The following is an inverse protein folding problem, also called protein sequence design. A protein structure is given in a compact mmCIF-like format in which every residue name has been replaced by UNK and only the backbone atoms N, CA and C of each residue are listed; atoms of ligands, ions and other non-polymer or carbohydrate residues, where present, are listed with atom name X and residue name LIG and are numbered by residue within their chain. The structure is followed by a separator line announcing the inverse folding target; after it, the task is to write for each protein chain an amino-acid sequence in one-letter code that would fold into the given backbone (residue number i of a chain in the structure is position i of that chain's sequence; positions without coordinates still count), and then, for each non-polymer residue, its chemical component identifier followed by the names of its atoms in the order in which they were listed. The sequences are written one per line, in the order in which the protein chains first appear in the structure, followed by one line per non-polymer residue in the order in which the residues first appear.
data_IF_020440273718
#
_entry.id   IF_020440273718
#
_cell.length_a   1.000
_cell.length_b   1.000
_cell.length_c   1.000
_cell.angle_alpha   90.00
_cell.angle_beta   90.00
_cell.angle_gamma   90.00
#
_symmetry.space_group_name_H-M   'P 1'
#
loop_
_entity.id
_entity.type
_entity.pdbx_description
1 polymer ?
#
# COMPACT_ATOMS: atom_id res chain seq x y z
N UNK A 1 -39.11 12.92 -37.54
CA UNK A 1 -38.03 11.46 -37.53
C UNK A 1 -38.48 10.23 -36.49
N UNK A 2 -38.47 9.31 -37.53
CA UNK A 2 -39.55 8.14 -36.94
C UNK A 2 -38.24 7.77 -35.62
N UNK A 3 -38.62 7.08 -34.18
CA UNK A 3 -38.06 6.92 -33.41
C UNK A 3 -37.93 5.37 -34.10
N UNK A 4 -36.50 5.22 -34.00
CA UNK A 4 -36.18 3.73 -34.28
C UNK A 4 -36.03 3.05 -32.18
N UNK A 5 -36.57 2.66 -32.08
CA UNK A 5 -36.33 1.56 -30.87
C UNK A 5 -35.96 0.38 -31.06
N UNK A 6 -34.45 0.23 -30.95
CA UNK A 6 -33.61 -0.93 -30.78
C UNK A 6 -33.41 -1.91 -29.59
N UNK A 7 -34.90 -2.99 -29.37
CA UNK A 7 -34.62 -3.97 -29.17
C UNK A 7 -33.36 -4.68 -28.97
N UNK A 8 -32.45 -4.46 -28.21
CA UNK A 8 -31.53 -5.70 -27.78
C UNK A 8 -31.82 -6.72 -26.69
N UNK A 9 -31.88 -8.27 -27.70
CA UNK A 9 -32.49 -8.94 -27.11
C UNK A 9 -31.23 -9.94 -25.66
N UNK A 10 -31.10 -9.50 -24.96
CA UNK A 10 -29.65 -9.76 -24.21
C UNK A 10 -30.22 -11.36 -24.15
N UNK A 11 -29.64 -12.13 -24.43
CA UNK A 11 -29.64 -13.91 -24.51
C UNK A 11 -28.78 -13.49 -23.22
N UNK A 12 -29.48 -14.02 -22.00
CA UNK A 12 -28.94 -14.39 -20.53
C UNK A 12 -28.63 -15.68 -20.60
N UNK A 13 -26.82 -16.48 -20.46
CA UNK A 13 -26.77 -17.75 -20.18
C UNK A 13 -27.62 -18.34 -18.59
N UNK A 14 -28.44 -18.82 -19.08
CA UNK A 14 -29.57 -19.65 -18.45
C UNK A 14 -28.70 -20.23 -16.99
N UNK A 15 -27.82 -20.71 -16.76
CA UNK A 15 -26.55 -21.12 -15.94
C UNK A 15 -26.78 -20.49 -14.63
N UNK A 16 -26.71 -18.89 -14.20
CA UNK A 16 -26.95 -18.59 -13.00
C UNK A 16 -28.66 -18.44 -12.35
N UNK A 17 -29.59 -19.15 -12.97
CA UNK A 17 -30.53 -18.92 -12.27
C UNK A 17 -31.28 -19.83 -11.33
N UNK A 18 -30.41 -20.49 -11.06
CA UNK A 18 -30.89 -21.52 -9.92
C UNK A 18 -29.66 -21.87 -8.31
N UNK A 19 -29.37 -20.64 -8.71
CA UNK A 19 -28.18 -20.60 -6.65
C UNK A 19 -29.81 -20.38 -5.71
N UNK A 20 -29.64 -21.55 -4.66
CA UNK A 20 -31.03 -21.54 -3.61
C UNK A 20 -30.47 -20.01 -2.94
N UNK A 21 -31.75 -19.02 -2.83
CA UNK A 21 -31.26 -17.66 -2.20
C UNK A 21 -31.44 -18.40 -0.74
N UNK A 22 -31.07 -19.32 0.21
CA UNK A 22 -30.80 -19.29 1.46
C UNK A 22 -29.57 -19.92 2.13
N UNK A 23 -28.89 -20.34 1.29
CA UNK A 23 -27.50 -21.06 1.87
C UNK A 23 -26.26 -20.97 1.31
N UNK A 24 -26.55 -19.47 1.32
CA UNK A 24 -24.72 -18.76 1.08
C UNK A 24 -23.98 -19.47 2.66
N UNK A 25 -22.74 -19.81 2.60
CA UNK A 25 -22.36 -20.05 3.14
C UNK A 25 -21.53 -18.90 3.85
N UNK A 26 -22.71 -18.36 5.42
CA UNK A 26 -22.21 -17.18 5.96
C UNK A 26 -20.67 -17.38 5.98
N UNK A 27 -19.92 -16.53 5.68
CA UNK A 27 -18.43 -16.49 5.68
C UNK A 27 -18.02 -16.66 7.07
N UNK A 28 -17.54 -17.97 7.94
CA UNK A 28 -17.42 -18.64 8.96
C UNK A 28 -16.87 -17.50 9.71
N UNK A 29 -17.18 -17.00 10.59
CA UNK A 29 -16.74 -15.81 11.55
C UNK A 29 -15.26 -16.53 12.37
N UNK A 30 -14.45 -16.48 11.23
CA UNK A 30 -12.87 -16.75 12.33
C UNK A 30 -12.73 -15.99 12.81
N UNK A 31 -13.29 -15.99 14.34
CA UNK A 31 -12.42 -15.27 15.36
C UNK A 31 -11.16 -15.36 15.35
N UNK A 32 -10.34 -13.97 14.85
CA UNK A 32 -9.03 -13.99 14.60
C UNK A 32 -8.52 -14.20 15.81
N UNK A 33 -8.23 -15.22 16.64
CA UNK A 33 -7.79 -15.12 18.00
C UNK A 33 -6.33 -13.78 18.07
N UNK A 34 -6.45 -12.69 19.03
CA UNK A 34 -6.07 -11.40 19.04
C UNK A 34 -4.77 -12.30 18.98
N UNK A 35 -3.54 -11.72 17.99
CA UNK A 35 -2.30 -12.39 17.69
C UNK A 35 -1.56 -11.38 19.16
N UNK A 36 -0.80 -11.74 19.77
CA UNK A 36 -0.57 -10.80 20.82
C UNK A 36 0.57 -9.76 19.44
N UNK A 37 0.65 -8.35 20.00
CA UNK A 37 1.31 -7.48 19.39
C UNK A 37 2.34 -8.07 19.37
N UNK A 38 2.75 -8.41 17.89
CA UNK A 38 4.24 -8.36 16.92
C UNK A 38 4.91 -7.59 16.46
N UNK A 39 5.54 -6.51 16.79
CA UNK A 39 6.31 -5.26 16.13
C UNK A 39 7.68 -5.96 16.08
N UNK A 40 7.73 -4.75 15.20
CA UNK A 40 9.59 -4.88 15.04
C UNK A 40 10.12 -4.88 16.66
N UNK A 41 10.95 -5.10 16.34
CA UNK A 41 11.77 -4.84 17.87
C UNK A 41 12.75 -3.66 17.86
N UNK A 42 12.95 -3.04 18.57
CA UNK A 42 13.65 -1.63 18.63
C UNK A 42 15.12 -2.02 18.25
N UNK A 43 15.54 -3.23 18.66
CA UNK A 43 17.03 -3.63 17.80
C UNK A 43 16.80 -4.12 16.71
N UNK A 44 15.82 -4.34 16.34
CA UNK A 44 15.98 -5.07 14.59
C UNK A 44 15.62 -3.64 13.45
N UNK A 45 15.59 -2.62 14.13
CA UNK A 45 15.91 -1.30 13.48
C UNK A 45 17.12 -0.38 13.54
N UNK A 46 17.54 -0.80 12.38
CA UNK A 46 18.95 0.31 11.93
C UNK A 46 18.59 1.21 10.90
N UNK A 47 19.30 2.13 10.80
CA UNK A 47 19.41 3.53 10.30
C UNK A 47 20.58 3.23 9.24
N UNK A 48 20.15 3.37 7.85
CA UNK A 48 20.90 2.97 6.69
C UNK A 48 20.43 4.43 6.07
N UNK A 49 21.92 4.72 4.74
CA UNK A 49 22.24 5.98 3.89
C UNK A 49 22.83 5.18 2.65
N UNK A 50 23.06 5.83 2.21
CA UNK A 50 24.09 6.03 0.93
C UNK A 50 24.44 7.45 -0.08
N UNK A 51 25.92 7.16 -0.25
CA UNK A 51 26.40 8.04 -0.94
C UNK A 51 26.71 7.73 -2.77
N UNK A 52 26.10 8.65 -3.47
CA UNK A 52 26.77 8.57 -4.88
C UNK A 52 27.79 9.21 -5.35
N UNK A 53 28.63 8.27 -6.37
CA UNK A 53 29.69 9.07 -7.34
C UNK A 53 28.74 9.10 -8.96
N UNK A 54 28.16 10.30 -9.68
CA UNK A 54 27.95 9.92 -10.80
C UNK A 54 26.52 8.86 -10.87
N UNK A 55 25.37 9.12 -10.04
CA UNK A 55 24.59 8.39 -9.43
C UNK A 55 24.83 6.61 -9.53
N UNK A 56 25.85 6.27 -9.15
CA UNK A 56 26.32 5.23 -8.80
C UNK A 56 26.95 5.19 -7.24
N UNK A 57 26.28 4.09 -6.51
CA UNK A 57 26.45 4.61 -4.93
C UNK A 57 27.98 4.17 -5.00
N UNK A 58 28.53 4.81 -4.04
CA UNK A 58 29.99 4.62 -3.56
C UNK A 58 30.24 4.65 -2.12
N UNK A 59 29.42 4.99 -0.80
CA UNK A 59 29.75 4.57 0.28
C UNK A 59 27.99 3.92 0.80
N UNK A 60 28.05 2.76 1.19
CA UNK A 60 27.11 2.44 2.47
C UNK A 60 27.43 3.08 3.86
N UNK A 61 26.10 3.48 4.26
CA UNK A 61 26.72 3.47 6.11
C UNK A 61 25.27 3.22 6.78
N UNK A 62 25.99 2.97 8.29
CA UNK A 62 24.67 2.63 8.55
C UNK A 62 25.16 3.20 10.46
N UNK A 63 24.01 3.08 11.21
CA UNK A 63 25.00 3.60 12.59
C UNK A 63 25.72 3.08 12.97
N UNK A 64 26.14 1.87 12.38
CA UNK A 64 27.48 1.03 12.85
C UNK A 64 28.99 1.55 12.41
N UNK A 65 28.69 2.14 11.21
CA UNK A 65 29.73 2.36 10.59
C UNK A 65 29.71 2.87 8.96
N UNK A 66 30.91 3.09 8.14
CA UNK A 66 30.33 3.36 6.74
C UNK A 66 31.21 2.59 6.21
N UNK A 67 30.95 2.21 4.64
CA UNK A 67 31.84 0.99 4.10
C UNK A 67 31.86 1.58 2.23
N UNK A 68 32.82 1.83 1.65
CA UNK A 68 33.08 1.73 0.50
C UNK A 68 32.44 0.37 -0.21
N UNK A 69 31.56 0.27 -1.28
CA UNK A 69 31.74 -0.53 -1.55
C UNK A 69 31.33 -0.25 -3.78
N UNK A 70 31.96 -1.24 -4.24
CA UNK A 70 31.93 -1.39 -5.76
C UNK A 70 31.05 -2.04 -6.39
N UNK A 71 30.79 -3.26 -5.51
CA UNK A 71 29.76 -4.68 -6.18
C UNK A 71 28.65 -4.98 -5.12
N UNK A 72 27.51 -5.85 -5.77
CA UNK A 72 26.80 -6.51 -5.06
C UNK A 72 27.40 -7.30 -3.96
N UNK A 73 28.16 -8.31 -4.35
CA UNK A 73 29.22 -9.17 -3.37
C UNK A 73 29.87 -8.13 -1.80
N UNK A 74 29.94 -6.82 -1.99
CA UNK A 74 30.09 -6.08 -0.88
C UNK A 74 29.24 -5.59 -0.22
N UNK A 75 27.85 -4.99 -1.06
CA UNK A 75 27.24 -5.46 -0.03
C UNK A 75 26.32 -6.28 0.46
N UNK A 76 26.79 -7.41 0.16
CA UNK A 76 26.14 -8.84 0.70
C UNK A 76 27.33 -9.06 2.01
N UNK A 77 28.03 -8.96 1.93
CA UNK A 77 29.31 -9.03 3.42
C UNK A 77 28.96 -7.95 4.59
N UNK A 78 28.52 -6.94 4.08
CA UNK A 78 27.84 -6.08 5.06
C UNK A 78 26.66 -6.62 5.48
N UNK A 79 25.55 -6.67 4.93
CA UNK A 79 24.43 -7.30 5.33
C UNK A 79 24.51 -8.44 6.19
N UNK A 80 24.95 -9.56 5.79
CA UNK A 80 24.92 -10.94 6.83
C UNK A 80 25.92 -10.85 7.31
N UNK A 81 26.69 -9.90 8.03
CA UNK A 81 27.71 -10.30 8.84
C UNK A 81 27.35 -9.98 10.46
N UNK A 82 27.80 -10.39 11.08
CA UNK A 82 27.66 -10.82 12.51
C UNK A 82 27.14 -9.06 13.66
N UNK A 83 27.36 -7.73 12.86
CA UNK A 83 27.18 -6.53 13.52
C UNK A 83 25.83 -5.71 12.49
N UNK A 84 25.14 -6.55 11.29
CA UNK A 84 23.74 -6.28 10.35
C UNK A 84 23.00 -7.54 10.76
N UNK A 85 23.30 -8.38 11.27
CA UNK A 85 22.52 -9.66 11.78
C UNK A 85 22.45 -10.41 12.31
N UNK A 86 21.22 -11.66 12.91
CA UNK A 86 21.03 -11.16 13.94
C UNK A 86 20.43 -13.65 13.74
N UNK A 87 21.36 -13.96 14.52
CA UNK A 87 21.04 -15.35 14.64
C UNK A 87 19.89 -16.12 15.41
N UNK A 88 19.26 -16.99 14.98
CA UNK A 88 18.33 -17.71 15.94
C UNK A 88 18.04 -19.13 15.26
N UNK A 89 17.62 -19.79 16.20
CA UNK A 89 17.43 -21.04 16.18
C UNK A 89 16.06 -21.38 16.14
N UNK A 90 14.84 -22.10 15.46
CA UNK A 90 13.69 -22.43 15.77
C UNK A 90 13.69 -23.28 16.78
N UNK A 91 12.81 -22.67 17.82
CA UNK A 91 12.29 -23.36 19.06
C UNK A 91 11.44 -24.61 18.44
N UNK A 92 11.14 -25.58 19.60
CA UNK A 92 10.61 -26.90 19.56
C UNK A 92 9.35 -26.74 18.99
N UNK A 93 8.67 -26.15 17.79
CA UNK A 93 7.04 -25.96 18.05
C UNK A 93 6.55 -26.34 16.82
N UNK A 94 7.40 -26.82 15.55
CA UNK A 94 7.28 -27.84 14.84
C UNK A 94 8.26 -29.08 14.63
N UNK A 95 7.17 -30.52 14.28
CA UNK A 95 7.92 -31.47 14.20
C UNK A 95 9.04 -31.91 12.77
N UNK A 96 8.45 -30.93 11.69
CA UNK A 96 9.50 -30.47 10.31
C UNK A 96 11.04 -29.56 11.10
N UNK A 97 12.01 -29.95 10.90
CA UNK A 97 13.28 -29.60 11.15
C UNK A 97 13.66 -29.21 12.33
N UNK A 98 13.65 -29.40 13.46
CA UNK A 98 13.99 -29.43 14.95
C UNK A 98 15.36 -28.55 14.73
N UNK A 99 16.00 -28.16 13.72
CA UNK A 99 17.29 -27.76 14.02
C UNK A 99 17.91 -27.04 13.26
N UNK A 100 16.56 -26.42 12.44
CA UNK A 100 16.88 -25.16 11.72
C UNK A 100 17.48 -23.70 12.17
N UNK A 101 18.56 -23.50 11.79
CA UNK A 101 19.69 -22.00 12.63
C UNK A 101 19.19 -20.91 11.24
N UNK A 102 18.93 -19.72 11.70
CA UNK A 102 19.11 -18.95 10.12
C UNK A 102 19.79 -18.05 10.59
N UNK A 103 20.40 -16.55 10.27
CA UNK A 103 20.69 -15.29 10.09
C UNK A 103 19.60 -14.68 8.93
N UNK A 104 19.52 -13.15 9.67
CA UNK A 104 18.34 -12.34 8.93
C UNK A 104 19.25 -11.24 9.67
N UNK A 105 19.50 -10.92 8.63
CA UNK A 105 19.87 -8.95 8.38
C UNK A 105 18.72 -8.31 9.49
N UNK A 106 19.41 -7.01 9.94
CA UNK A 106 18.55 -6.27 10.94
C UNK A 106 17.81 -5.53 9.83
N UNK A 107 16.27 -5.00 10.40
CA UNK A 107 15.66 -4.19 9.32
C UNK A 107 16.40 -2.52 8.89
N UNK A 108 16.46 -2.12 7.53
CA UNK A 108 16.96 -0.95 7.81
C UNK A 108 16.26 -0.36 7.14
N UNK A 109 16.07 1.36 7.73
CA UNK A 109 15.33 2.57 7.24
C UNK A 109 16.06 3.52 6.72
N UNK A 110 15.83 3.78 6.22
CA UNK A 110 16.09 5.36 5.01
C UNK A 110 14.99 6.29 5.16
N UNK A 111 15.82 7.44 4.71
CA UNK A 111 15.37 8.82 4.61
C UNK A 111 15.12 8.90 3.06
N UNK A 112 13.97 8.60 2.55
CA UNK A 112 13.93 8.81 1.18
C UNK A 112 14.55 7.69 -0.14
N UNK A 113 14.15 6.26 0.76
CA UNK A 113 14.86 4.83 -0.13
C UNK A 113 14.80 5.13 -1.50
N UNK A 114 14.05 6.05 -2.14
CA UNK A 114 13.96 5.84 -3.73
C UNK A 114 15.32 6.28 -4.14
N UNK A 115 16.26 6.76 -3.67
CA UNK A 115 17.84 7.03 -4.14
C UNK A 115 18.38 6.34 -4.11
N UNK A 116 18.37 5.51 -2.81
CA UNK A 116 19.47 4.84 -2.03
C UNK A 116 19.09 3.42 -2.93
N UNK A 117 17.66 2.86 -3.05
CA UNK A 117 17.14 1.50 -3.99
C UNK A 117 18.11 2.00 -5.19
N UNK A 118 17.97 2.91 -5.91
CA UNK A 118 18.43 3.26 -7.02
C UNK A 118 19.48 3.33 -7.24
N UNK A 119 20.41 3.74 -6.28
CA UNK A 119 21.85 4.05 -6.24
C UNK A 119 22.20 2.16 -6.20
N UNK A 120 21.94 1.20 -5.43
CA UNK A 120 22.24 -0.23 -4.91
C UNK A 120 21.66 -0.62 -6.72
N UNK A 121 20.64 -0.44 -6.93
CA UNK A 121 19.96 -1.34 -8.07
C UNK A 121 21.26 -1.61 -9.53
N UNK A 122 22.24 -0.18 -9.43
CA UNK A 122 23.12 0.25 -10.47
C UNK A 122 24.15 -0.97 -10.44
N UNK A 123 24.26 -1.63 -9.00
CA UNK A 123 24.99 -2.93 -8.89
C UNK A 123 24.76 -4.36 -9.16
N UNK A 124 24.00 -4.34 -9.90
CA UNK A 124 22.63 -4.99 -10.56
C UNK A 124 22.81 -5.18 -12.58
N UNK A 125 23.01 -6.64 -12.80
CA UNK A 125 23.19 -6.18 -13.99
C UNK A 125 21.66 -5.27 -15.03
N UNK A 126 21.77 -4.18 -15.93
CA UNK A 126 20.68 -3.58 -16.54
C UNK A 126 19.74 -4.56 -17.09
N UNK A 127 19.60 -6.01 -17.40
CA UNK A 127 18.45 -5.93 -17.91
C UNK A 127 17.52 -6.88 -16.31
N UNK A 128 18.42 -7.43 -15.76
CA UNK A 128 17.43 -7.68 -14.06
C UNK A 128 17.02 -6.31 -13.52
N UNK A 129 17.62 -5.12 -13.94
CA UNK A 129 16.67 -3.91 -13.26
C UNK A 129 15.61 -3.56 -13.63
N UNK A 130 15.66 -3.57 -15.12
CA UNK A 130 14.62 -3.27 -16.05
C UNK A 130 13.45 -4.72 -15.91
N UNK A 131 13.77 -5.91 -15.46
CA UNK A 131 12.57 -7.08 -15.03
C UNK A 131 12.05 -6.18 -13.52
N UNK A 132 13.00 -5.94 -13.12
CA UNK A 132 12.62 -5.68 -11.40
C UNK A 132 11.54 -4.03 -11.65
N UNK A 133 11.89 -3.46 -12.52
CA UNK A 133 11.14 -1.92 -12.41
C UNK A 133 9.69 -2.72 -13.39
N UNK A 134 9.54 -3.38 -14.06
CA UNK A 134 8.35 -3.64 -14.55
C UNK A 134 7.43 -4.96 -13.48
N UNK A 135 7.94 -5.76 -13.01
CA UNK A 135 7.47 -6.63 -12.34
C UNK A 135 7.73 -6.54 -10.69
N UNK A 136 7.98 -5.42 -9.93
CA UNK A 136 8.61 -5.68 -8.53
C UNK A 136 9.67 -6.61 -8.32
N UNK A 137 10.09 -7.48 -9.13
CA UNK A 137 10.95 -8.35 -8.35
C UNK A 137 11.70 -8.62 -9.79
N UNK A 138 12.98 -9.29 -9.63
CA UNK A 138 13.37 -10.35 -10.29
C UNK A 138 14.55 -11.54 -9.77
N UNK A 139 14.84 -12.42 -10.93
CA UNK A 139 16.06 -13.01 -9.87
C UNK A 139 17.22 -12.89 -10.65
N UNK A 140 18.71 -12.78 -10.25
CA UNK A 140 19.74 -12.90 -10.77
C UNK A 140 21.05 -13.61 -9.92
N UNK A 141 21.94 -14.40 -10.63
CA UNK A 141 22.85 -15.19 -9.72
C UNK A 141 24.12 -14.49 -9.77
N UNK A 142 24.99 -13.97 -8.64
CA UNK A 142 26.20 -13.13 -8.50
C UNK A 142 27.12 -14.05 -7.62
N UNK A 143 28.57 -14.40 -8.61
CA UNK A 143 29.32 -14.47 -7.06
C UNK A 143 30.45 -13.71 -6.57
N UNK A 144 30.28 -14.34 -5.08
CA UNK A 144 30.39 -13.50 -4.06
C UNK A 144 31.67 -13.32 -3.72
N UNK A 145 32.03 -12.60 -2.51
CA UNK A 145 33.67 -12.52 -2.12
C UNK A 145 34.56 -13.67 -2.22
N UNK A 146 33.21 -14.66 -1.27
CA UNK A 146 33.85 -15.89 -1.18
C UNK A 146 34.38 -16.96 -2.35
N UNK A 147 33.92 -16.90 -3.35
CA UNK A 147 33.67 -17.04 -4.48
C UNK A 147 32.41 -18.60 -4.61
N UNK A 148 31.46 -18.31 -3.58
CA UNK A 148 30.14 -18.51 -3.92
C UNK A 148 29.28 -18.67 -5.12
N UNK A 149 28.63 -18.79 -5.75
CA UNK A 149 27.54 -18.58 -6.86
C UNK A 149 26.25 -18.58 -5.82
N UNK A 150 25.74 -17.31 -6.00
CA UNK A 150 24.20 -17.36 -5.43
C UNK A 150 23.56 -16.39 -6.24
N UNK A 151 22.14 -17.05 -6.10
CA UNK A 151 21.00 -16.94 -6.39
C UNK A 151 20.03 -15.82 -5.76
N UNK A 152 19.91 -14.85 -6.31
CA UNK A 152 19.17 -13.44 -5.41
C UNK A 152 18.22 -13.13 -6.15
N UNK A 153 16.56 -13.12 -5.20
CA UNK A 153 15.32 -12.35 -5.16
C UNK A 153 15.24 -10.95 -4.87
N UNK A 154 15.36 -10.14 -5.59
CA UNK A 154 15.68 -8.54 -5.25
C UNK A 154 13.42 -8.64 -5.44
N UNK A 155 13.16 -7.58 -4.39
CA UNK A 155 11.98 -7.23 -4.68
C UNK A 155 11.87 -5.36 -4.33
N UNK A 156 11.24 -4.46 -5.06
CA UNK A 156 11.49 -3.21 -5.07
C UNK A 156 9.89 -2.60 -5.58
N UNK A 157 9.62 -2.12 -4.24
CA UNK A 157 8.22 -1.49 -4.61
C UNK A 157 8.73 0.07 -4.09
N UNK A 158 8.64 1.08 -5.51
CA UNK A 158 9.69 2.11 -5.59
C UNK A 158 8.75 3.29 -4.55
N UNK A 159 10.04 3.66 -4.02
CA UNK A 159 9.62 4.59 -2.37
C UNK A 159 9.20 4.23 -1.44
N UNK A 160 9.34 2.70 -1.32
CA UNK A 160 8.23 2.33 -0.14
C UNK A 160 9.07 1.19 0.74
N UNK A 161 9.84 -0.16 -0.34
CA UNK A 161 10.89 -0.69 0.05
C UNK A 161 11.96 -1.46 -1.31
N UNK A 162 12.75 -2.22 -0.69
CA UNK A 162 13.53 -3.11 -1.28
C UNK A 162 13.78 -4.30 -0.47
N UNK A 163 13.83 -5.13 -0.87
CA UNK A 163 14.07 -6.59 -0.34
C UNK A 163 14.37 -7.48 -1.14
N UNK A 164 16.16 -7.77 -0.53
CA UNK A 164 17.58 -8.62 -1.03
C UNK A 164 17.41 -10.31 -0.37
N UNK A 165 16.87 -11.05 -1.26
CA UNK A 165 16.78 -12.77 -0.94
C UNK A 165 17.57 -13.61 -1.18
N UNK A 166 18.44 -14.10 -0.47
CA UNK A 166 19.43 -15.06 -0.96
C UNK A 166 18.78 -16.82 -1.31
N UNK A 167 18.52 -16.99 -2.05
CA UNK A 167 17.85 -18.44 -2.18
C UNK A 167 19.24 -19.54 -2.19
N UNK A 168 18.88 -20.37 -0.69
CA UNK A 168 19.40 -21.24 -0.69
C UNK A 168 21.04 -20.83 -0.42
N UNK A 169 21.46 -19.80 0.56
CA UNK A 169 22.59 -19.08 0.49
C UNK A 169 22.62 -20.22 2.62
N UNK A 170 24.17 -20.31 2.69
CA UNK A 170 24.55 -20.67 4.17
C UNK A 170 25.65 -19.66 4.24
N UNK A 171 25.61 -19.15 5.52
CA UNK A 171 27.20 -18.78 5.92
C UNK A 171 27.12 -19.81 7.29
N UNK A 172 28.08 -20.61 6.89
CA UNK A 172 28.17 -21.70 8.05
C UNK A 172 26.68 -22.55 8.08
N UNK A 173 26.49 -23.15 8.89
CA UNK A 173 25.53 -23.78 9.57
C UNK A 173 24.08 -23.23 9.45
N UNK A 174 23.51 -21.86 9.13
CA UNK A 174 22.70 -21.01 9.24
C UNK A 174 22.51 -20.52 7.74
N UNK A 175 21.23 -20.45 7.67
CA UNK A 175 20.63 -20.32 6.09
C UNK A 175 20.37 -18.62 6.39
N UNK A 176 20.70 -18.03 5.54
CA UNK A 176 20.75 -16.57 5.31
C UNK A 176 19.19 -15.85 4.85
N UNK A 177 18.35 -15.07 5.34
CA UNK A 177 16.90 -14.89 5.62
C UNK A 177 16.99 -13.52 4.56
N UNK A 178 15.97 -12.94 4.60
CA UNK A 178 15.70 -11.70 3.49
C UNK A 178 16.43 -10.24 4.29
N UNK A 179 16.68 -9.54 3.42
CA UNK A 179 16.99 -8.68 3.89
C UNK A 179 16.17 -7.34 3.76
N UNK A 180 15.43 -6.70 4.83
CA UNK A 180 14.60 -5.59 4.57
C UNK A 180 14.69 -4.20 4.55
N UNK A 181 14.60 -3.61 3.62
CA UNK A 181 14.52 -2.00 3.64
C UNK A 181 13.42 -1.51 3.45
N UNK A 182 13.17 -0.38 4.17
CA UNK A 182 11.87 0.95 4.60
C UNK A 182 12.40 2.51 4.18
N UNK A 183 11.58 2.81 3.45
CA UNK A 183 11.46 4.26 3.66
C UNK A 183 10.33 4.88 4.91
N UNK A 184 11.16 5.55 5.77
CA UNK A 184 10.60 6.22 7.21
C UNK A 184 10.05 7.65 6.66
N UNK A 185 10.67 8.02 5.46
CA UNK A 185 9.98 9.57 4.89
C UNK A 185 9.00 9.73 4.44
N UNK A 186 8.22 8.57 4.31
CA UNK A 186 6.50 8.58 4.20
C UNK A 186 6.01 8.67 5.44
N UNK A 187 6.10 8.11 6.77
CA UNK A 187 5.72 8.63 7.55
C UNK A 187 5.87 10.23 8.22
N UNK A 188 6.33 11.04 7.52
CA UNK A 188 6.65 12.45 8.36
C UNK A 188 6.17 13.00 7.75
N UNK A 189 5.80 13.20 6.27
CA UNK A 189 5.03 13.87 5.52
C UNK A 189 6.23 14.51 4.54
N UNK A 190 5.78 15.78 3.67
CA UNK A 190 6.65 16.35 3.02
C UNK A 190 7.67 17.25 4.07
N UNK A 191 8.95 16.92 3.86
CA UNK A 191 10.17 17.16 4.68
C UNK A 191 11.39 16.63 3.99
N UNK A 192 12.70 17.41 4.63
CA UNK A 192 14.09 17.26 4.59
C UNK A 192 14.44 16.37 5.78
N UNK A 193 15.08 15.01 5.89
CA UNK A 193 15.57 14.76 6.95
C UNK A 193 15.71 15.87 8.13
N UNK A 194 16.67 16.41 8.02
CA UNK A 194 17.33 17.30 8.84
C UNK A 194 16.34 18.19 9.67
N UNK A 195 15.04 18.98 8.42
CA UNK A 195 14.14 19.63 9.59
C UNK A 195 13.31 18.75 10.04
N UNK A 196 13.12 17.62 10.23
CA UNK A 196 11.82 16.24 10.26
C UNK A 196 13.00 16.50 11.61
N UNK A 197 14.51 16.00 11.69
CA UNK A 197 15.16 16.13 12.86
C UNK A 197 14.91 16.82 14.05
N UNK A 198 14.91 18.00 13.96
CA UNK A 198 14.89 19.27 14.15
C UNK A 198 13.38 19.27 14.76
N UNK A 199 12.35 19.33 14.27
CA UNK A 199 11.07 19.62 14.42
C UNK A 199 10.47 18.37 15.56
N UNK A 200 11.76 17.43 15.47
CA UNK A 200 11.24 16.87 16.87
C UNK A 200 12.33 16.09 17.80
N UNK A 201 12.69 17.50 18.00
CA UNK A 201 13.90 17.74 19.22
C UNK A 201 15.20 17.00 18.70
N UNK A 202 15.54 16.54 17.93
CA UNK A 202 16.67 15.45 17.27
C UNK A 202 17.52 16.85 17.41
N UNK A 203 18.85 16.03 17.74
CA UNK A 203 20.26 16.97 17.17
C UNK A 203 20.20 17.00 15.28
N UNK A 204 20.35 17.71 14.41
CA UNK A 204 20.39 18.31 13.29
C UNK A 204 21.60 17.33 12.61
N UNK A 205 22.10 17.21 11.30
CA UNK A 205 22.83 17.14 10.92
C UNK A 205 24.04 17.86 11.34
N UNK A 206 25.34 17.49 11.18
CA UNK A 206 26.61 18.48 11.16
C UNK A 206 26.91 18.37 9.88
N UNK A 207 26.78 19.65 9.69
CA UNK A 207 27.28 19.87 8.06
C UNK A 207 28.75 20.20 7.85
N UNK A 208 29.29 20.71 8.80
CA UNK A 208 30.67 21.36 9.06
C UNK A 208 31.41 20.69 8.85
N UNK A 209 32.58 20.48 7.84
CA UNK A 209 34.15 19.91 8.22
C UNK A 209 34.64 20.35 9.64
N UNK A 210 35.87 19.59 9.89
CA UNK A 210 36.94 20.19 10.71
C UNK A 210 37.39 21.38 10.48
N UNK A 211 37.70 21.87 9.06
CA UNK A 211 37.87 23.13 8.88
C UNK A 211 37.28 24.61 8.83
N UNK A 212 35.56 24.05 9.41
CA UNK A 212 34.92 25.08 9.50
C UNK A 212 33.87 25.25 8.22
N UNK A 213 34.36 24.61 6.69
CA UNK A 213 33.42 24.67 5.82
C UNK A 213 32.59 23.66 5.63
N UNK A 214 31.51 24.29 4.90
CA UNK A 214 30.02 23.45 4.90
C UNK A 214 30.35 22.66 3.71
N UNK A 215 30.05 21.07 4.26
CA UNK A 215 29.96 20.34 2.95
C UNK A 215 29.37 20.18 2.42
N UNK A 216 29.50 20.20 1.32
CA UNK A 216 29.03 20.21 -0.11
C UNK A 216 28.71 18.77 -1.14
N UNK A 217 27.37 18.04 -0.64
CA UNK A 217 27.12 16.61 -1.55
C UNK A 217 26.96 16.62 -3.16
N UNK A 218 26.91 17.70 -3.29
CA UNK A 218 26.77 17.97 -4.87
C UNK A 218 27.78 18.35 -5.51
N UNK A 219 29.52 18.14 -4.74
CA UNK A 219 30.89 18.09 -5.40
C UNK A 219 31.18 16.51 -4.83
N UNK A 220 29.95 15.48 -4.31
CA UNK A 220 30.63 14.32 -4.36
C UNK A 220 31.48 13.52 -5.71
N UNK A 221 30.87 14.46 -6.89
CA UNK A 221 31.22 13.76 -7.76
C UNK A 221 33.13 14.02 -8.71
N UNK A 222 32.78 15.07 -7.39
CA UNK A 222 35.08 15.84 -7.79
C UNK A 222 35.47 14.79 -7.27
N UNK A 223 36.72 13.94 -7.28
CA UNK A 223 37.56 13.14 -6.61
C UNK A 223 38.76 14.18 -5.52
N UNK A 224 39.14 15.33 -5.99
CA UNK A 224 39.78 15.89 -5.39
C UNK A 224 39.21 16.42 -3.77
N UNK A 225 37.98 16.19 -4.41
CA UNK A 225 37.08 17.07 -2.81
C UNK A 225 36.57 15.83 -1.90
N UNK A 226 36.24 14.87 -2.47
CA UNK A 226 36.47 13.15 -1.78
C UNK A 226 37.40 13.05 -0.82
N UNK A 227 38.46 13.22 -1.46
CA UNK A 227 40.41 13.05 -0.91
C UNK A 227 40.47 13.71 0.03
N UNK A 228 39.86 15.23 0.33
CA UNK A 228 40.01 16.50 0.69
C UNK A 228 39.11 16.21 2.48
N UNK A 229 37.76 15.82 1.77
CA UNK A 229 37.02 16.04 2.72
C UNK A 229 36.18 14.18 3.23
N UNK A 230 37.35 13.61 2.88
CA UNK A 230 36.75 12.00 2.91
C UNK A 230 35.67 11.72 4.56
N UNK A 231 36.99 11.75 5.35
CA UNK A 231 36.10 11.65 7.21
C UNK A 231 35.56 12.27 7.24
N UNK A 232 35.10 14.05 7.06
CA UNK A 232 33.67 14.74 7.03
C UNK A 232 32.80 14.01 6.04
N UNK A 233 32.86 13.35 4.99
CA UNK A 233 31.70 12.62 4.07
C UNK A 233 31.54 11.49 4.91
N UNK A 234 32.58 10.49 5.46
CA UNK A 234 32.00 9.37 6.26
C UNK A 234 31.14 9.94 7.57
N UNK A 235 31.69 10.52 8.21
CA UNK A 235 30.85 10.89 9.45
C UNK A 235 29.25 11.37 9.12
N UNK A 236 29.54 12.58 7.52
CA UNK A 236 28.00 12.67 7.38
C UNK A 236 27.18 11.84 6.79
N UNK A 237 28.00 10.53 6.41
CA UNK A 237 26.94 9.42 6.09
C UNK A 237 26.39 8.84 7.20
N UNK A 238 27.12 8.80 8.26
CA UNK A 238 27.11 7.69 9.36
C UNK A 238 25.64 8.28 9.88
N UNK A 239 25.91 9.80 10.19
CA UNK A 239 24.73 10.67 10.59
C UNK A 239 23.51 10.74 10.00
N UNK A 240 23.62 10.57 9.07
CA UNK A 240 22.28 10.31 7.77
C UNK A 240 21.48 9.07 8.39
N UNK A 241 22.43 8.09 8.49
CA UNK A 241 22.11 7.12 8.81
C UNK A 241 21.29 6.65 10.58
N UNK A 242 22.13 7.37 11.32
CA UNK A 242 21.68 7.78 12.54
C UNK A 242 20.57 8.40 13.05
N UNK A 243 20.31 8.95 12.25
CA UNK A 243 19.05 10.08 11.98
C UNK A 243 17.78 9.53 11.80
N UNK A 244 18.23 8.94 10.36
CA UNK A 244 17.12 7.76 9.48
C UNK A 244 16.48 6.65 10.84
N UNK A 245 17.63 5.89 11.56
CA UNK A 245 17.52 4.88 12.82
C UNK A 245 16.70 5.59 13.98
N UNK A 246 17.04 6.70 13.99
CA UNK A 246 16.30 7.74 15.21
C UNK A 246 14.50 7.84 14.75
N UNK A 247 14.37 8.28 13.95
CA UNK A 247 13.13 8.39 13.65
C UNK A 247 12.83 7.15 13.44
N UNK A 248 12.62 5.92 12.75
CA UNK A 248 12.41 4.71 12.39
C UNK A 248 11.74 4.40 14.08
N UNK A 249 12.51 4.20 15.12
CA UNK A 249 12.99 3.81 16.45
C UNK A 249 11.43 5.44 17.41
N UNK A 250 11.56 6.21 16.83
CA UNK A 250 10.32 6.85 17.58
C UNK A 250 8.85 7.14 16.73
N UNK A 251 8.93 6.80 15.51
CA UNK A 251 8.17 6.24 14.85
C UNK A 251 7.36 5.08 15.15
N UNK A 252 8.21 3.95 15.59
CA UNK A 252 7.38 2.56 16.21
C UNK A 252 7.02 2.95 17.37
N UNK A 253 7.80 3.64 18.35
CA UNK A 253 6.82 3.85 19.76
C UNK A 253 5.96 4.82 19.77
N UNK A 254 5.44 5.45 18.54
CA UNK A 254 4.27 6.55 18.49
C UNK A 254 3.14 5.30 18.22
N UNK A 255 3.60 4.30 17.11
CA UNK A 255 2.25 3.28 16.90
C UNK A 255 1.99 2.46 17.85
N UNK A 256 3.02 1.87 18.75
CA UNK A 256 2.88 1.39 19.40
C UNK A 256 1.85 1.61 20.60
N UNK A 257 2.31 3.20 21.14
CA UNK A 257 1.86 3.76 22.21
C UNK A 257 -0.42 3.85 21.65
N UNK A 258 -0.52 4.09 20.29
CA UNK A 258 -1.63 3.71 19.69
C UNK A 258 -2.38 2.51 19.57
N UNK A 259 -1.79 1.90 20.59
CA UNK A 259 -1.94 -0.27 19.47
C UNK A 259 -1.23 -0.71 18.47
N UNK A 260 -0.87 0.52 17.66
CA UNK A 260 -0.55 -0.10 16.08
C UNK A 260 0.57 -0.95 15.81
N UNK A 261 0.55 -1.93 14.98
CA UNK A 261 1.63 -3.05 14.88
C UNK A 261 2.43 -2.08 14.34
N UNK A 262 3.99 -2.19 14.33
CA UNK A 262 4.66 -2.07 13.53
C UNK A 262 5.65 -3.07 12.78
N UNK A 263 4.73 -4.18 11.65
CA UNK A 263 5.61 -4.81 10.73
C UNK A 263 5.02 -4.09 9.43
N UNK A 264 6.25 -4.61 8.49
CA UNK A 264 6.59 -4.41 7.55
C UNK A 264 5.94 -3.13 6.91
N UNK A 265 6.46 -2.18 7.55
CA UNK A 265 5.70 -0.56 7.50
C UNK A 265 6.12 0.03 5.84
N UNK A 266 5.17 -0.70 4.64
CA UNK A 266 5.50 -0.14 3.43
C UNK A 266 4.75 1.51 3.46
N UNK A 267 3.76 1.68 3.87
CA UNK A 267 3.30 2.68 3.83
C UNK A 267 2.02 2.79 4.99
N UNK A 268 1.93 4.47 4.93
CA UNK A 268 1.04 5.06 6.06
C UNK A 268 -0.52 4.30 6.10
N UNK A 269 -0.77 4.05 4.99
CA UNK A 269 -2.48 3.35 4.29
C UNK A 269 -1.72 1.59 4.39
N UNK A 270 -1.01 1.14 4.29
CA UNK A 270 -0.64 -0.05 4.87
C UNK A 270 -0.51 -0.37 6.39
N UNK A 271 -0.41 0.32 7.13
CA UNK A 271 -0.45 -0.09 8.58
C UNK A 271 -1.63 0.66 9.39
N UNK A 272 -2.33 1.67 8.40
CA UNK A 272 -3.63 1.80 8.92
C UNK A 272 -4.74 0.56 8.32
N UNK A 273 -4.65 0.11 7.20
CA UNK A 273 -5.43 -0.93 6.71
C UNK A 273 -4.89 -2.13 7.58
N UNK A 274 -3.57 -2.18 8.30
CA UNK A 274 -3.51 -3.62 9.81
C UNK A 274 -4.25 -3.21 10.76
N UNK A 275 -4.00 -1.78 11.20
CA UNK A 275 -4.43 -1.59 12.35
C UNK A 275 -6.22 -1.60 12.42
N UNK A 276 -6.83 -1.36 11.43
CA UNK A 276 -8.65 -1.78 11.08
C UNK A 276 -8.80 -3.02 10.62
N UNK A 277 -7.90 -3.91 10.48
CA UNK A 277 -7.97 -5.71 10.30
C UNK A 277 -7.38 -6.33 11.80
N UNK A 278 -6.73 -5.54 12.94
CA UNK A 278 -6.54 -5.91 13.98
C UNK A 278 -7.74 -5.51 15.06
N UNK A 279 -8.52 -4.49 14.47
CA UNK A 279 -9.29 -3.99 15.63
C UNK A 279 -10.98 -4.17 15.05
N UNK A 280 -11.08 -4.55 13.72
CA UNK A 280 -12.31 -5.05 13.27
C UNK A 280 -12.29 -6.54 12.63
N UNK A 281 -13.82 -7.26 12.75
CA UNK A 281 -14.08 -8.48 12.10
C UNK A 281 -14.80 -8.14 11.10
N UNK A 282 -13.46 -8.30 9.92
CA UNK A 282 -13.91 -7.97 8.25
C UNK A 282 -13.39 -9.14 8.02
N UNK A 283 -14.54 -9.39 7.11
CA UNK A 283 -13.89 -10.97 5.96
C UNK A 283 -12.76 -10.36 5.03
N UNK A 284 -11.67 -11.31 4.55
CA UNK A 284 -11.01 -11.25 3.59
C UNK A 284 -11.54 -11.55 2.67
N UNK A 285 -10.25 -10.80 1.79
CA UNK A 285 -10.41 -11.23 0.05
C UNK A 285 -10.44 -12.68 0.13
N UNK A 286 -9.98 -13.67 0.84
CA UNK A 286 -10.02 -15.23 0.18
C UNK A 286 -11.01 -16.09 1.37
N UNK A 287 -11.90 -15.35 2.47
CA UNK A 287 -12.78 -15.87 3.19
C UNK A 287 -13.94 -15.66 2.28
N UNK A 288 -13.89 -14.46 1.31
CA UNK A 288 -14.56 -14.74 0.17
C UNK A 288 -14.59 -15.67 -1.22
N UNK A 289 -13.41 -15.96 -1.17
CA UNK A 289 -12.98 -16.69 -2.20
C UNK A 289 -12.81 -18.35 -2.16
N UNK A 290 -13.08 -18.43 -0.74
CA UNK A 290 -13.38 -19.93 -0.72
C UNK A 290 -14.70 -20.53 -0.37
N UNK A 291 -15.72 -19.96 -1.51
CA UNK A 291 -16.97 -20.81 -2.06
C UNK A 291 -17.23 -19.74 -3.75
N UNK A 292 -17.89 -20.97 -4.39
CA UNK A 292 -18.41 -20.36 -5.98
C UNK A 292 -19.13 -18.78 -5.75
N UNK A 293 -19.83 -18.62 -4.97
CA UNK A 293 -20.88 -17.73 -4.83
C UNK A 293 -19.57 -16.69 -4.05
N UNK A 294 -19.50 -16.57 -3.15
CA UNK A 294 -18.18 -15.68 -2.75
C UNK A 294 -17.27 -15.14 -4.08
N UNK A 295 -16.70 -16.79 -4.43
CA UNK A 295 -16.20 -16.11 -5.85
C UNK A 295 -16.45 -14.94 -6.82
N UNK A 296 -17.72 -15.20 -7.64
CA UNK A 296 -18.84 -14.75 -8.22
C UNK A 296 -19.08 -13.11 -7.70
N UNK A 297 -19.61 -13.07 -6.58
CA UNK A 297 -19.37 -11.60 -6.17
C UNK A 297 -18.55 -10.77 -5.93
N UNK A 298 -17.35 -11.41 -5.68
CA UNK A 298 -15.62 -11.21 -5.56
C UNK A 298 -15.83 -9.98 -6.96
N UNK A 299 -15.69 -11.12 -7.87
CA UNK A 299 -15.67 -11.12 -9.38
C UNK A 299 -16.75 -9.55 -10.02
N UNK A 300 -18.05 -9.31 -9.56
CA UNK A 300 -18.92 -8.33 -9.94
C UNK A 300 -18.35 -7.37 -8.76
N UNK A 301 -17.83 -7.20 -7.93
CA UNK A 301 -17.50 -6.08 -7.02
C UNK A 301 -16.26 -5.15 -7.81
N UNK A 302 -15.80 -6.50 -8.06
CA UNK A 302 -14.50 -5.63 -8.28
C UNK A 302 -14.33 -5.27 -10.15
N UNK A 303 -15.60 -5.90 -11.02
CA UNK A 303 -15.66 -5.17 -12.15
C UNK A 303 -16.41 -4.01 -11.73
N UNK A 304 -17.61 -3.69 -11.06
CA UNK A 304 -17.90 -2.79 -10.72
C UNK A 304 -17.15 -1.68 -9.62
N UNK A 305 -16.09 -1.52 -9.57
CA UNK A 305 -14.95 -0.95 -8.61
C UNK A 305 -14.52 0.34 -10.13
N UNK A 306 -14.57 1.49 -9.66
CA UNK A 306 -13.73 2.22 -10.27
C UNK A 306 -13.05 3.03 -9.27
N UNK A 307 -11.67 3.54 -9.57
CA UNK A 307 -11.07 4.62 -9.15
C UNK A 307 -11.60 5.51 -8.73
N UNK A 308 -11.07 7.19 -8.21
CA UNK A 308 -11.97 8.04 -7.80
C UNK A 308 -12.03 8.64 -9.42
N UNK A 309 -12.88 9.43 -9.64
CA UNK A 309 -13.62 9.71 -10.82
C UNK A 309 -12.69 11.20 -11.22
N UNK A 310 -12.03 11.76 -11.87
CA UNK A 310 -11.59 12.78 -12.30
C UNK A 310 -12.23 12.92 -13.86
N UNK A 311 -12.51 14.83 -13.84
CA UNK A 311 -13.01 14.97 -15.28
C UNK A 311 -12.52 16.58 -15.55
N UNK A 312 -11.97 16.63 -17.01
CA UNK A 312 -11.84 18.45 -17.16
C UNK A 312 -12.41 18.61 -17.89
N UNK A 313 -13.15 19.78 -17.32
CA UNK A 313 -14.62 19.91 -17.98
C UNK A 313 -14.01 21.00 -19.28
N UNK A 314 -12.95 22.16 -19.01
CA UNK A 314 -12.17 22.58 -19.58
C UNK A 314 -10.76 22.76 -19.87
N UNK A 315 -10.14 23.42 -20.31
CA UNK A 315 -8.90 23.51 -20.36
C UNK A 315 -8.59 25.37 -20.71
N UNK A 316 -7.26 25.34 -20.49
CA UNK A 316 -6.63 26.89 -20.45
C UNK A 316 -6.78 27.79 -19.26
N UNK A 317 -6.18 28.97 -19.59
CA UNK A 317 -6.02 29.94 -17.93
C UNK A 317 -7.15 30.70 -17.59
N UNK A 318 -7.70 30.11 -16.57
CA UNK A 318 -9.00 30.79 -15.96
C UNK A 318 -8.14 32.06 -14.38
N UNK A 319 -8.62 32.60 -14.95
CA UNK A 319 -8.37 34.00 -14.24
C UNK A 319 -8.89 33.31 -12.83
N UNK A 320 -10.10 33.02 -12.89
CA UNK A 320 -10.73 32.72 -11.29
C UNK A 320 -10.86 31.57 -10.87
N UNK A 321 -10.17 30.60 -9.85
CA UNK A 321 -10.71 29.64 -9.61
C UNK A 321 -11.49 29.28 -8.05
N UNK A 322 -12.70 28.40 -7.81
CA UNK A 322 -12.49 28.29 -6.13
C UNK A 322 -12.69 27.01 -6.24
N UNK A 323 -11.53 26.29 -4.88
CA UNK A 323 -11.36 25.08 -4.93
C UNK A 323 -12.22 24.22 -3.29
N UNK A 324 -13.08 23.56 -3.75
CA UNK A 324 -13.54 23.06 -2.77
C UNK A 324 -13.71 21.51 -2.81
N UNK A 325 -13.01 21.29 -1.46
CA UNK A 325 -12.93 19.78 -0.57
C UNK A 325 -13.39 19.52 0.26
N UNK A 326 -13.76 17.88 0.12
CA UNK A 326 -14.78 17.65 1.08
C UNK A 326 -14.20 16.91 2.37
N UNK A 327 -13.45 17.51 3.24
CA UNK A 327 -12.77 16.80 4.62
C UNK A 327 -13.25 15.67 4.64
N UNK A 328 -12.44 14.37 4.94
CA UNK A 328 -12.81 12.88 5.26
C UNK A 328 -13.50 12.33 4.63
N UNK A 329 -13.97 12.42 3.16
CA UNK A 329 -15.01 12.03 2.32
C UNK A 329 -14.59 10.21 2.58
N UNK A 330 -14.31 9.73 2.29
CA UNK A 330 -13.60 8.21 2.12
C UNK A 330 -13.89 7.89 3.67
N UNK A 331 -13.42 8.20 4.74
CA UNK A 331 -13.45 7.83 6.45
C UNK A 331 -15.16 8.04 6.28
N UNK A 332 -15.59 9.31 6.14
CA UNK A 332 -17.48 9.26 6.31
C UNK A 332 -18.19 8.22 5.62
N UNK A 333 -17.79 7.74 4.56
CA UNK A 333 -18.47 6.74 4.00
C UNK A 333 -18.23 5.69 4.36
N UNK A 334 -17.17 5.57 4.66
CA UNK A 334 -16.59 4.23 5.10
C UNK A 334 -17.54 3.77 6.42
N UNK A 335 -17.53 4.97 7.45
CA UNK A 335 -18.52 4.49 8.76
C UNK A 335 -19.78 4.01 8.41
N UNK A 336 -20.66 3.88 7.22
CA UNK A 336 -21.57 3.36 6.48
C UNK A 336 -21.59 2.18 6.23
N UNK A 337 -20.44 1.43 6.05
CA UNK A 337 -20.25 0.32 5.66
C UNK A 337 -20.74 -0.95 6.05
N UNK A 338 -21.68 -2.00 5.88
CA UNK A 338 -22.16 -3.02 6.24
C UNK A 338 -21.59 -3.77 7.09
N UNK A 339 -21.24 -4.93 7.90
CA UNK A 339 -20.90 -6.18 8.24
C UNK A 339 -21.19 -6.96 7.75
N UNK A 340 -20.86 -7.27 6.26
CA UNK A 340 -21.11 -8.64 5.02
C UNK A 340 -21.04 -9.99 5.56
N UNK A 341 -20.40 -10.07 6.88
CA UNK A 341 -20.86 -11.42 7.25
C UNK A 341 -22.09 -11.91 8.02
N UNK A 342 -22.91 -11.04 8.17
CA UNK A 342 -24.11 -10.86 9.06
C UNK A 342 -25.47 -10.38 8.21
N UNK A 343 -25.41 -11.75 7.24
CA UNK A 343 -26.65 -11.22 5.90
C UNK A 343 -26.76 -12.38 4.44
N UNK A 344 -27.36 -12.15 3.74
CA UNK A 344 -27.39 -12.68 2.51
C UNK A 344 -27.23 -11.73 1.69
N UNK A 345 -27.05 -12.47 0.10
CA UNK A 345 -27.52 -11.87 -1.04
C UNK A 345 -28.38 -12.12 -1.67
N UNK A 346 -29.26 -11.54 -2.67
CA UNK A 346 -30.39 -11.49 -3.57
C UNK A 346 -29.88 -11.60 -5.00
N UNK A 347 -30.44 -12.42 -5.54
CA UNK A 347 -30.58 -12.48 -7.19
C UNK A 347 -31.43 -12.67 -8.05
N UNK A 348 -31.88 -11.23 -8.77
CA UNK A 348 -32.65 -11.03 -10.15
C UNK A 348 -31.65 -10.92 -11.15
N UNK A 349 -32.75 -10.77 -11.87
CA UNK A 349 -32.41 -10.65 -13.41
C UNK A 349 -33.80 -9.58 -13.91
N UNK A 350 -33.53 -8.62 -15.00
CA UNK A 350 -34.42 -7.88 -15.38
C UNK A 350 -34.86 -6.90 -14.32
N UNK A 351 -35.77 -5.91 -15.15
CA UNK A 351 -36.10 -4.53 -14.70
C UNK A 351 -37.14 -5.14 -12.92
N UNK A 352 -38.08 -5.78 -13.23
CA UNK A 352 -39.46 -6.37 -12.63
C UNK A 352 -38.67 -6.33 -10.95
N UNK A 353 -37.92 -7.10 -10.56
CA UNK A 353 -37.66 -6.39 -9.07
C UNK A 353 -35.90 -5.66 -8.80
N UNK A 354 -35.70 -5.01 -9.73
CA UNK A 354 -34.71 -3.69 -9.29
C UNK A 354 -35.03 -2.52 -9.08
N UNK A 355 -36.09 -2.61 -9.61
CA UNK A 355 -36.66 -1.21 -9.25
C UNK A 355 -37.25 -1.18 -7.73
N UNK A 356 -38.10 -2.43 -7.43
CA UNK A 356 -38.58 -2.79 -6.26
C UNK A 356 -37.70 -2.30 -5.31
N UNK A 357 -36.35 -3.11 -5.20
CA UNK A 357 -35.49 -2.87 -4.60
C UNK A 357 -34.64 -1.15 -4.14
N UNK A 358 -34.53 -0.39 -5.06
CA UNK A 358 -34.07 0.92 -5.49
C UNK A 358 -35.29 1.61 -4.78
N UNK A 359 -36.88 1.28 -5.16
CA UNK A 359 -37.71 2.18 -4.74
C UNK A 359 -38.35 2.15 -3.02
N UNK A 360 -38.38 1.07 -2.86
CA UNK A 360 -38.80 0.26 -1.73
C UNK A 360 -38.52 1.03 0.11
N UNK A 361 -37.20 1.32 -0.58
CA UNK A 361 -36.16 1.77 0.72
C UNK A 361 -36.04 0.86 1.56
N UNK A 362 -36.00 -0.99 0.70
CA UNK A 362 -35.46 -1.91 1.45
C UNK A 362 -34.30 -1.69 1.64
N UNK A 363 -33.61 -1.76 3.26
CA UNK A 363 -32.26 -1.71 3.52
C UNK A 363 -31.48 -2.80 2.85
N UNK A 364 -31.01 -2.52 1.84
CA UNK A 364 -29.92 -3.18 1.02
C UNK A 364 -28.46 -2.41 1.61
N UNK A 365 -27.59 -2.84 1.78
CA UNK A 365 -26.06 -2.29 2.35
C UNK A 365 -25.72 -2.35 1.16
N UNK A 366 -25.41 -2.80 0.26
CA UNK A 366 -24.61 -3.32 -0.86
C UNK A 366 -25.69 -3.76 -1.53
N UNK A 367 -25.38 -3.32 -3.00
CA UNK A 367 -25.93 -3.30 -4.47
C UNK A 367 -24.92 -3.74 -5.62
N UNK A 368 -25.13 -4.56 -7.14
CA UNK A 368 -24.37 -4.62 -8.04
C UNK A 368 -25.43 -4.73 -9.14
N UNK A 369 -25.71 -4.21 -9.99
CA UNK A 369 -26.20 -4.80 -11.07
C UNK A 369 -25.44 -4.14 -12.22
N UNK A 370 -25.85 -5.47 -13.21
CA UNK A 370 -25.17 -5.12 -15.29
C UNK A 370 -26.25 -4.22 -15.66
N UNK A 371 -25.63 -2.85 -16.00
CA UNK A 371 -26.44 -2.24 -17.06
C UNK A 371 -26.34 -1.85 -18.38
N UNK A 372 -27.61 -1.13 -19.06
CA UNK A 372 -26.79 -1.04 -20.48
C UNK A 372 -27.42 -0.03 -20.30
N UNK A 373 -26.57 1.73 -20.33
CA UNK A 373 -27.59 2.81 -20.17
C UNK A 373 -27.20 3.63 -21.88
N UNK A 374 -28.42 4.18 -22.01
CA UNK A 374 -28.30 5.37 -23.26
C UNK A 374 -28.26 6.96 -22.86
N UNK A 375 -27.05 7.73 -22.83
CA UNK A 375 -27.34 9.27 -22.81
C UNK A 375 -27.94 9.44 -23.74
N UNK A 376 -28.79 10.53 -24.14
CA UNK A 376 -29.88 11.00 -25.27
C UNK A 376 -29.09 12.16 -25.60
N UNK A 377 -28.76 12.87 -24.29
CA UNK A 377 -27.86 14.16 -24.88
C UNK A 377 -26.25 13.90 -24.08
N UNK A 378 -25.21 14.35 -24.65
CA UNK A 378 -24.30 14.13 -24.91
C UNK A 378 -23.74 15.01 -23.52
N UNK A 379 -24.31 14.74 -21.69
CA UNK A 379 -23.88 15.09 -21.00
C UNK A 379 -22.07 14.82 -20.09
N UNK A 380 -21.87 16.01 -20.28
CA UNK A 380 -20.04 15.90 -19.90
C UNK A 380 -20.01 15.36 -18.90
N UNK A 381 -20.35 15.03 -17.74
CA UNK A 381 -20.59 14.56 -16.37
C UNK A 381 -21.65 13.32 -16.45
N UNK A 382 -21.44 12.13 -15.53
CA UNK A 382 -22.79 11.28 -15.17
C UNK A 382 -22.08 10.28 -14.32
N UNK A 383 -22.38 9.97 -13.45
CA UNK A 383 -22.47 9.17 -12.67
C UNK A 383 -22.20 7.13 -12.73
N UNK A 384 -22.49 7.06 -14.05
CA UNK A 384 -22.10 6.12 -14.60
C UNK A 384 -20.98 5.99 -15.81
N UNK A 385 -19.91 5.74 -15.46
CA UNK A 385 -18.63 5.84 -16.28
C UNK A 385 -17.88 4.39 -16.43
N UNK A 386 -17.37 3.97 -17.22
CA UNK A 386 -16.17 3.07 -17.67
C UNK A 386 -15.06 3.13 -18.03
N UNK A 387 -13.90 2.32 -17.75
CA UNK A 387 -12.90 2.33 -17.79
C UNK A 387 -12.04 2.61 -16.49
N UNK A 388 -10.58 2.37 -16.26
CA UNK A 388 -9.89 2.75 -15.26
C UNK A 388 -8.63 3.94 -15.14
N UNK A 389 -8.65 4.08 -16.54
CA UNK A 389 -7.56 5.57 -16.21
C UNK A 389 -7.80 5.67 -17.64
N UNK A 390 -7.82 6.64 -18.64
CA UNK A 390 -8.60 7.49 -17.91
C UNK A 390 -10.34 7.35 -17.79
N UNK A 391 -11.03 8.00 -16.70
CA UNK A 391 -12.45 7.58 -16.98
C UNK A 391 -13.54 8.29 -18.20
N UNK A 392 -14.36 7.25 -18.57
CA UNK A 392 -14.87 7.38 -19.91
C UNK A 392 -16.08 7.78 -19.69
N UNK A 393 -16.63 8.82 -20.23
CA UNK A 393 -18.43 8.90 -19.60
C UNK A 393 -18.88 8.34 -21.67
N UNK A 394 -18.87 7.37 -22.10
CA UNK A 394 -19.21 7.45 -23.37
C UNK A 394 -21.05 7.92 -23.42
N UNK A 395 -21.09 8.15 -24.57
CA UNK A 395 -22.55 7.92 -24.72
C UNK A 395 -23.53 6.90 -24.74
N UNK A 396 -23.38 5.63 -24.77
CA UNK A 396 -23.47 4.30 -24.59
C UNK A 396 -22.69 3.40 -23.50
N UNK A 397 -23.60 2.92 -22.97
CA UNK A 397 -22.48 2.43 -21.30
C UNK A 397 -22.58 0.70 -21.02
N UNK A 398 -22.16 -0.32 -21.59
CA UNK A 398 -22.57 -1.45 -20.39
C UNK A 398 -21.72 -2.33 -19.35
N UNK A 399 -21.62 -2.15 -18.68
CA UNK A 399 -21.10 -2.53 -17.43
C UNK A 399 -21.87 -3.03 -16.05
N UNK A 400 -20.96 -3.84 -15.24
CA UNK A 400 -21.31 -3.52 -13.72
C UNK A 400 -20.70 -1.84 -13.06
N UNK A 401 -22.50 -1.65 -12.12
CA UNK A 401 -22.24 -0.65 -11.36
C UNK A 401 -22.47 -1.09 -10.38
N UNK A 402 -22.70 -0.20 -9.07
CA UNK A 402 -23.00 -0.38 -7.77
C UNK A 402 -24.20 0.40 -8.01
N UNK A 403 -24.94 -0.24 -7.08
CA UNK A 403 -26.64 0.26 -6.58
C UNK A 403 -26.63 1.68 -6.46
N UNK A 404 -26.21 1.85 -6.11
CA UNK A 404 -26.12 3.97 -5.91
C UNK A 404 -25.70 4.84 -7.14
N UNK A 405 -24.56 4.29 -7.37
CA UNK A 405 -24.24 4.68 -8.85
C UNK A 405 -25.66 4.64 -9.76
N UNK A 406 -26.52 3.91 -9.97
CA UNK A 406 -27.69 3.31 -10.94
C UNK A 406 -28.88 4.02 -10.01
N UNK A 407 -29.01 4.44 -9.34
CA UNK A 407 -30.10 5.18 -8.04
C UNK A 407 -29.77 6.43 -8.43
N UNK A 408 -28.50 7.32 -8.48
CA UNK A 408 -27.91 8.13 -9.00
C UNK A 408 -28.17 8.68 -10.44
N UNK A 409 -28.08 7.92 -11.32
CA UNK A 409 -28.14 7.88 -12.45
C UNK A 409 -29.33 7.80 -13.26
N UNK A 410 -30.52 7.36 -12.31
CA UNK A 410 -31.70 7.27 -12.53
C UNK A 410 -32.75 8.62 -12.60
N UNK A 411 -31.92 9.53 -11.56
CA UNK A 411 -32.42 11.02 -11.38
C UNK A 411 -32.11 11.91 -12.08
N UNK A 412 -31.11 11.85 -13.59
CA UNK A 412 -30.66 12.33 -14.16
C UNK A 412 -31.27 12.39 -15.96
N UNK A 413 -32.05 13.57 -16.10
CA UNK A 413 -32.63 13.90 -17.55
C UNK A 413 -32.18 13.43 -18.47
N UNK A 414 -32.84 12.50 -19.64
CA UNK A 414 -32.41 11.98 -20.87
C UNK A 414 -31.86 10.68 -20.66
N UNK A 415 -31.76 10.11 -19.08
CA UNK A 415 -31.00 8.69 -19.70
C UNK A 415 -32.10 7.62 -19.31
N UNK A 416 -31.53 6.70 -20.39
CA UNK A 416 -32.74 5.47 -20.16
C UNK A 416 -31.60 4.05 -19.90
N UNK A 417 -32.29 3.41 -19.11
CA UNK A 417 -31.22 2.61 -18.35
C UNK A 417 -32.06 1.22 -18.39
N UNK A 418 -31.14 -0.11 -19.09
CA UNK A 418 -31.54 -1.30 -19.03
C UNK A 418 -31.23 -2.39 -18.15
N UNK A 419 -31.33 -3.08 -17.49
CA UNK A 419 -31.02 -4.26 -16.47
C UNK A 419 -30.26 -5.05 -16.84
N UNK A 420 -28.99 -5.94 -16.60
CA UNK A 420 -29.66 -7.42 -16.89
C UNK A 420 -29.57 -8.09 -15.21
N UNK A 421 -28.34 -8.83 -15.02
CA UNK A 421 -28.30 -9.66 -13.52
C UNK A 421 -28.41 -8.44 -12.46
N UNK A 422 -28.57 -9.00 -11.30
CA UNK A 422 -28.31 -8.19 -10.58
C UNK A 422 -28.17 -8.69 -8.98
N UNK A 423 -27.60 -8.04 -8.18
CA UNK A 423 -27.68 -8.77 -6.51
C UNK A 423 -27.37 -7.70 -5.58
N UNK A 424 -28.00 -7.70 -4.32
CA UNK A 424 -28.06 -6.99 -3.21
C UNK A 424 -28.21 -8.28 -1.90
N UNK A 425 -27.30 -7.13 -1.28
CA UNK A 425 -26.78 -7.70 0.06
C UNK A 425 -27.84 -6.97 1.20
N UNK A 426 -28.38 -8.40 1.45
CA UNK A 426 -29.61 -7.32 3.04
C UNK A 426 -28.72 -8.41 4.36
N UNK A 427 -28.92 -7.06 5.44
CA UNK A 427 -28.68 -7.11 6.54
C UNK A 427 -29.64 -8.00 7.64
N UNK A 428 -29.00 -8.92 8.18
CA UNK A 428 -29.58 -9.62 9.10
C UNK A 428 -29.54 -8.26 9.96
N UNK A 429 -28.64 -8.02 10.67
CA UNK A 429 -28.53 -7.09 11.73
C UNK A 429 -27.43 -5.82 11.54
N UNK A 430 -28.17 -4.68 11.70
CA UNK A 430 -27.15 -3.31 11.61
C UNK A 430 -26.31 -3.30 12.15
N UNK A 431 -25.22 -3.89 11.03
CA UNK A 431 -24.05 -3.65 12.12
C UNK A 431 -22.34 -2.87 11.49
N UNK A 432 -22.13 -1.67 11.84
CA UNK A 432 -21.10 -0.93 11.27
C UNK A 432 -19.82 -1.04 11.96
N UNK A 433 -19.04 -1.92 11.30
CA UNK A 433 -17.41 -2.42 11.53
C UNK A 433 -16.61 -1.23 11.84
N UNK A 434 -16.60 -0.35 11.27
CA UNK A 434 -15.86 0.77 10.72
C UNK A 434 -16.39 1.71 11.54
N UNK A 435 -17.28 2.10 11.99
CA UNK A 435 -18.20 3.44 12.58
C UNK A 435 -17.57 3.76 13.95
N UNK A 436 -16.96 2.71 14.63
CA UNK A 436 -16.57 3.17 15.96
C UNK A 436 -15.02 3.55 16.01
N UNK A 437 -14.15 2.77 15.43
CA UNK A 437 -13.00 2.97 14.95
C UNK A 437 -12.85 4.45 14.07
N UNK A 438 -13.60 4.93 13.23
CA UNK A 438 -13.64 6.17 12.34
C UNK A 438 -14.15 7.51 13.29
N UNK A 439 -15.02 7.14 14.17
CA UNK A 439 -15.78 8.03 14.49
C UNK A 439 -15.01 8.71 15.49
N UNK A 440 -13.82 7.25 16.65
CA UNK A 440 -13.09 7.86 17.58
C UNK A 440 -11.62 8.64 16.93
N UNK A 441 -11.60 8.33 15.81
CA UNK A 441 -10.27 9.08 15.09
C UNK A 441 -10.56 10.38 14.40
N UNK A 442 -11.58 10.48 14.03
CA UNK A 442 -12.58 12.03 13.94
C UNK A 442 -12.07 12.50 14.80
N UNK A 443 -12.47 12.10 15.75
CA UNK A 443 -12.91 13.23 17.13
C UNK A 443 -11.49 13.47 17.67
N UNK A 444 -10.50 12.71 17.96
CA UNK A 444 -9.17 12.89 17.60
C UNK A 444 -8.78 13.93 17.04
N UNK A 445 -8.75 13.44 15.68
CA UNK A 445 -8.22 14.89 14.81
C UNK A 445 -9.31 15.82 14.69
N UNK A 446 -10.33 16.56 15.40
CA UNK A 446 -11.01 17.50 15.19
C UNK A 446 -10.41 18.40 16.53
N UNK A 447 -10.09 17.62 17.36
CA UNK A 447 -10.03 17.95 18.54
C UNK A 447 -8.39 18.21 19.01
N UNK A 448 -7.30 17.55 17.94
CA UNK A 448 -5.96 17.99 18.12
C UNK A 448 -5.46 18.87 17.12
N UNK A 449 -4.55 19.85 17.70
CA UNK A 449 -3.76 20.60 16.39
C UNK A 449 -3.21 20.08 15.67
N UNK A 450 -3.40 20.81 14.14
CA UNK A 450 -2.92 20.31 13.18
C UNK A 450 -1.48 20.04 12.77
N UNK A 451 -0.75 19.22 12.40
CA UNK A 451 0.51 19.04 12.77
C UNK A 451 1.05 18.45 14.07
N UNK A 452 0.00 18.36 15.08
CA UNK A 452 0.62 17.36 15.98
C UNK A 452 0.69 15.85 15.96
N UNK A 453 1.69 14.74 16.48
CA UNK A 453 1.40 13.60 16.40
C UNK A 453 -0.04 12.78 16.55
N UNK A 454 -1.24 13.52 17.64
CA UNK A 454 -2.07 12.61 17.47
C UNK A 454 -2.99 13.21 16.47
N UNK A 455 -2.88 14.47 15.63
CA UNK A 455 -3.69 14.79 14.45
C UNK A 455 -3.19 14.14 13.36
N UNK A 456 -2.05 13.45 13.01
CA UNK A 456 -1.20 13.20 12.01
C UNK A 456 -1.58 11.50 12.59
N UNK A 457 -1.44 10.74 13.24
CA UNK A 457 -2.03 9.69 13.57
C UNK A 457 -3.33 9.12 13.14
N UNK A 458 -4.40 10.03 14.05
CA UNK A 458 -5.92 10.32 13.66
C UNK A 458 -6.58 10.66 11.87
N UNK A 459 -5.19 11.31 10.86
CA UNK A 459 -5.88 11.45 9.56
C UNK A 459 -5.82 10.12 8.77
#
# INVERSE_FOLDING_TARGET
MKKRTFTVDFRIEEELMHLPTKDLPLIKNQTRKKQALRSIHPHDIMGADTETVYGKVWLFSTERGVWEIETFADLVDILWNKEHSRQWKKGKVSNKNKNARGITPIQMFFWNLKFDAQAILHLIPDDIVLDILADNQAEFETTLNDGSDVVFQIRYLEGKSLQITPKNYFIGQYKCGTSKWWDISQFYGKGTLQKTAQNLGLEGKVELCEDGTTLDASRFNEEEYRTKYREDIFHYAVQDAVLAGKLARKKREEFLNEGIRFIEPYSLANVAQRFLLDNSVIPTINDFASSDIGRELLRKALTAYRGGHFETLGSGMIPKAILLDLASAYPFVMRWISDVSKGYFVHGTGNEHFFDWLDDRRPYSIGFAEAFVIFEDGLPIHPLCVGSAPIITPRIVRGWFTADEIAEAIKWPHTSIHYGTHCFFLEDEKKRPFAPFIENHYEIKMNSEKGSVEYDLAK
#
